data_IF_236080138538
#
_entry.id   IF_236080138538
#
_cell.length_a   1.000
_cell.length_b   1.000
_cell.length_c   1.000
_cell.angle_alpha   90.00
_cell.angle_beta   90.00
_cell.angle_gamma   90.00
#
_symmetry.space_group_name_H-M   'P 1'
#
loop_
_entity.id
_entity.type
_entity.pdbx_description
1 polymer ?
#
# COMPACT_ATOMS: atom_id res chain seq x y z
N UNK A 1 -5.86 17.50 5.83
CA UNK A 1 -6.48 16.25 6.24
C UNK A 1 -5.81 15.97 7.57
N UNK A 2 -6.63 15.31 8.62
CA UNK A 2 -6.04 15.11 10.49
C UNK A 2 -6.42 13.64 10.17
N UNK A 3 -5.57 13.73 10.73
CA UNK A 3 -5.23 11.44 11.26
C UNK A 3 -5.39 10.61 12.60
N UNK A 4 -5.39 9.99 12.99
CA UNK A 4 -5.59 9.63 14.20
C UNK A 4 -4.95 8.13 14.12
N UNK A 5 -3.25 7.49 14.47
CA UNK A 5 -2.91 6.27 14.46
C UNK A 5 -3.26 5.82 15.49
N UNK A 6 -3.86 4.57 16.12
CA UNK A 6 -3.82 4.17 17.46
C UNK A 6 -2.97 2.74 17.30
N UNK A 7 -1.90 2.80 18.25
CA UNK A 7 -1.20 1.34 18.04
C UNK A 7 -0.21 1.53 17.11
N UNK A 8 1.40 1.74 17.49
CA UNK A 8 2.48 2.47 17.14
C UNK A 8 3.55 1.45 16.93
N UNK A 9 3.41 0.10 16.89
CA UNK A 9 3.82 -1.30 16.48
C UNK A 9 4.36 -0.89 15.04
N UNK A 10 5.31 -1.84 14.22
CA UNK A 10 5.66 -1.59 13.20
C UNK A 10 5.05 -0.88 12.10
N UNK A 11 3.99 -1.95 11.78
CA UNK A 11 3.29 -1.05 10.50
C UNK A 11 2.23 0.27 11.40
N UNK A 12 1.84 0.91 12.17
CA UNK A 12 1.26 2.02 12.58
C UNK A 12 2.63 2.82 13.29
N UNK A 13 3.49 2.78 13.14
CA UNK A 13 4.64 3.63 13.23
C UNK A 13 5.49 4.40 11.90
N UNK A 14 4.98 3.22 11.26
CA UNK A 14 5.39 3.88 9.64
C UNK A 14 4.16 4.44 9.09
N UNK A 15 2.77 4.04 9.06
CA UNK A 15 1.88 5.09 8.39
C UNK A 15 2.36 5.73 8.84
N UNK A 16 2.49 6.52 10.20
CA UNK A 16 1.89 7.76 11.08
C UNK A 16 2.87 8.86 10.57
N UNK A 17 4.50 8.10 10.44
CA UNK A 17 5.74 9.20 10.34
C UNK A 17 5.37 9.83 8.59
N UNK A 18 5.07 8.61 7.65
CA UNK A 18 4.81 8.44 6.59
C UNK A 18 3.83 9.81 6.44
N UNK A 19 2.53 9.77 6.89
CA UNK A 19 1.54 10.52 6.66
C UNK A 19 2.18 12.07 7.05
N UNK A 20 2.89 12.42 8.23
CA UNK A 20 3.17 13.31 8.38
C UNK A 20 4.56 14.04 7.82
N UNK A 21 5.16 12.74 6.85
CA UNK A 21 5.97 13.64 5.67
C UNK A 21 5.54 14.24 4.93
N UNK A 22 4.26 13.81 4.32
CA UNK A 22 3.37 14.35 3.65
C UNK A 22 2.79 14.95 3.74
N UNK A 23 2.72 15.94 4.95
CA UNK A 23 2.11 17.20 5.14
C UNK A 23 0.97 17.10 5.79
N UNK A 24 0.52 15.82 6.53
CA UNK A 24 -0.80 15.34 7.18
C UNK A 24 -0.48 15.88 8.71
N UNK A 25 -1.95 16.18 8.94
CA UNK A 25 -1.59 16.67 10.57
C UNK A 25 -2.16 15.05 11.00
N UNK A 26 -1.35 14.73 11.96
CA UNK A 26 -1.57 13.21 12.78
C UNK A 26 -1.12 13.14 14.18
N UNK A 27 -2.20 12.66 14.94
CA UNK A 27 -2.13 12.24 16.60
C UNK A 27 -1.84 10.54 16.09
N UNK A 28 -0.31 10.82 17.05
CA UNK A 28 -0.29 8.83 17.24
C UNK A 28 -0.09 8.85 18.77
N UNK A 29 -1.07 7.61 18.84
CA UNK A 29 -0.99 6.88 20.27
C UNK A 29 -0.80 5.74 20.76
N UNK A 30 0.13 5.39 21.43
CA UNK A 30 0.47 3.75 21.93
C UNK A 30 0.49 4.26 23.49
N UNK A 31 0.46 3.22 24.10
CA UNK A 31 0.46 2.73 25.75
C UNK A 31 1.80 2.70 26.01
N UNK A 32 2.94 2.29 24.81
CA UNK A 32 4.45 2.00 25.46
C UNK A 32 4.79 3.89 25.46
N UNK A 33 5.45 4.31 26.36
CA UNK A 33 6.11 5.69 26.53
C UNK A 33 7.30 5.99 25.84
N UNK A 34 8.61 4.60 25.25
CA UNK A 34 9.18 4.31 25.25
C UNK A 34 9.23 4.55 22.99
N UNK A 35 8.08 4.00 22.79
CA UNK A 35 7.49 4.66 21.65
C UNK A 35 7.25 5.34 21.21
N UNK A 36 6.07 6.18 21.57
CA UNK A 36 5.85 7.26 22.18
C UNK A 36 6.76 8.83 22.00
N UNK A 37 7.70 8.36 22.65
CA UNK A 37 9.18 9.40 22.78
C UNK A 37 9.68 9.07 21.40
N UNK A 38 9.72 7.88 20.79
CA UNK A 38 10.80 7.90 19.66
C UNK A 38 10.18 8.41 18.66
N UNK A 39 8.50 8.78 18.37
CA UNK A 39 7.64 9.51 16.98
C UNK A 39 7.55 10.46 17.54
N UNK A 40 8.10 11.13 18.61
CA UNK A 40 7.16 12.83 19.16
C UNK A 40 7.47 13.69 18.07
N UNK A 41 8.76 13.68 17.69
CA UNK A 41 9.35 15.34 16.41
C UNK A 41 9.01 14.34 15.15
N UNK A 42 8.72 13.61 14.52
CA UNK A 42 7.57 13.22 13.49
C UNK A 42 6.56 13.19 13.24
N UNK A 43 5.83 13.75 14.05
CA UNK A 43 4.28 13.63 14.14
C UNK A 43 3.64 15.16 14.88
N UNK A 44 2.76 15.51 14.47
CA UNK A 44 2.00 16.76 15.06
C UNK A 44 1.82 16.17 16.48
N UNK A 45 1.40 15.16 16.79
CA UNK A 45 1.47 15.10 18.23
C UNK A 45 1.63 13.64 18.46
N UNK A 46 1.85 13.02 19.44
CA UNK A 46 2.17 11.75 20.12
C UNK A 46 1.69 11.88 21.32
N UNK A 47 0.86 10.81 22.19
CA UNK A 47 0.14 10.67 22.86
C UNK A 47 0.54 9.31 23.82
N UNK A 48 0.92 9.57 24.58
CA UNK A 48 1.30 8.18 25.52
C UNK A 48 0.02 7.67 26.29
N UNK A 49 -0.83 7.02 25.86
CA UNK A 49 -2.22 6.14 26.55
C UNK A 49 -2.47 5.27 26.18
N UNK A 50 -3.12 4.38 26.95
CA UNK A 50 -4.11 3.20 26.71
C UNK A 50 -5.63 3.46 26.35
N UNK A 51 -6.27 3.30 24.98
CA UNK A 51 -7.39 3.84 25.00
C UNK A 51 -8.22 2.66 25.68
N UNK A 52 -9.25 2.79 26.49
CA UNK A 52 -10.24 1.72 27.36
C UNK A 52 -11.66 2.02 26.70
N UNK A 53 -12.00 3.50 26.72
CA UNK A 53 -12.97 3.81 26.62
C UNK A 53 -13.45 4.56 25.61
N UNK A 54 -14.40 4.97 25.07
CA UNK A 54 -15.11 6.12 24.56
C UNK A 54 -14.67 7.36 24.88
N UNK A 55 -14.58 7.75 26.41
CA UNK A 55 -13.80 9.10 27.19
C UNK A 55 -12.68 9.74 26.94
N UNK A 56 -11.72 8.02 26.84
CA UNK A 56 -10.57 8.79 26.54
C UNK A 56 -10.22 8.83 24.67
N UNK A 57 -11.06 8.84 24.18
CA UNK A 57 -10.85 9.34 22.54
C UNK A 57 -11.39 10.56 22.62
N UNK A 58 -12.91 11.09 23.19
CA UNK A 58 -12.92 11.98 23.20
C UNK A 58 -12.34 13.38 23.53
N UNK A 59 -11.23 13.27 24.97
CA UNK A 59 -10.18 13.91 25.42
C UNK A 59 -9.61 14.50 24.72
N UNK A 60 -8.93 13.29 23.56
CA UNK A 60 -7.90 13.64 22.88
C UNK A 60 -8.57 14.90 21.28
N UNK A 61 -10.03 14.62 20.96
CA UNK A 61 -10.37 15.32 20.34
C UNK A 61 -10.41 14.34 18.92
N UNK A 62 -11.23 13.44 18.90
CA UNK A 62 -11.15 12.11 18.47
C UNK A 62 -11.80 12.69 17.18
N UNK A 63 -12.97 12.84 17.72
CA UNK A 63 -14.08 13.86 16.40
C UNK A 63 -13.71 14.82 15.20
N UNK A 64 -12.51 15.88 15.57
CA UNK A 64 -12.09 16.37 14.64
C UNK A 64 -11.24 15.89 13.90
N UNK A 65 -11.12 14.44 14.05
CA UNK A 65 -10.37 13.17 12.69
C UNK A 65 -10.71 13.05 11.78
N UNK A 66 -10.54 13.36 10.46
CA UNK A 66 -10.95 12.92 9.46
C UNK A 66 -10.94 11.15 8.77
N UNK A 67 -9.66 10.50 9.67
CA UNK A 67 -9.82 9.26 9.33
C UNK A 67 -8.34 8.44 10.54
N UNK A 68 -9.34 7.83 11.38
CA UNK A 68 -8.94 6.61 11.98
C UNK A 68 -8.36 5.80 11.94
N UNK A 69 -7.04 5.39 12.08
CA UNK A 69 -6.09 4.15 11.64
C UNK A 69 -6.45 3.34 13.26
N UNK A 70 -6.42 2.17 13.11
CA UNK A 70 -6.90 1.05 14.49
C UNK A 70 -5.57 -0.03 13.85
N UNK A 71 -4.20 0.11 14.08
CA UNK A 71 -3.45 -0.26 14.45
C UNK A 71 -2.91 -1.28 14.48
N UNK A 72 -3.49 -1.92 16.04
CA UNK A 72 -3.33 -2.63 17.22
C UNK A 72 -3.48 -4.01 16.76
N UNK A 73 -2.39 -4.72 15.75
CA UNK A 73 -2.35 -6.10 15.49
C UNK A 73 -2.53 -7.10 16.37
N UNK A 74 -1.98 -7.00 17.65
CA UNK A 74 -1.47 -7.90 18.43
C UNK A 74 -2.80 -8.65 19.46
N UNK A 75 -3.58 -7.84 19.79
CA UNK A 75 -4.70 -8.05 20.33
C UNK A 75 -6.35 -8.00 19.77
N UNK A 76 -6.54 -9.02 18.71
CA UNK A 76 -7.48 -9.34 18.16
C UNK A 76 -9.04 -8.47 18.80
N UNK A 77 -9.15 -8.88 20.37
CA UNK A 77 -10.26 -8.32 21.15
C UNK A 77 -10.04 -6.76 21.14
N UNK A 78 -9.38 -6.17 21.33
CA UNK A 78 -9.16 -4.66 21.58
C UNK A 78 -9.15 -4.67 20.14
N UNK A 79 -8.34 -4.73 18.70
CA UNK A 79 -8.87 -3.86 17.77
C UNK A 79 -10.62 -4.28 17.11
N UNK A 80 -10.89 -5.12 17.58
CA UNK A 80 -12.17 -5.21 17.42
C UNK A 80 -13.43 -4.51 17.97
N UNK A 81 -13.02 -4.12 19.13
CA UNK A 81 -13.72 -2.90 20.26
C UNK A 81 -13.77 -1.90 19.73
N UNK A 82 -12.47 -1.82 19.65
CA UNK A 82 -11.91 -0.30 19.27
C UNK A 82 -12.40 0.28 17.77
N UNK A 83 -12.40 -0.41 16.76
CA UNK A 83 -12.92 -0.57 15.31
C UNK A 83 -14.52 -0.62 15.76
N UNK A 84 -15.08 -1.09 16.06
CA UNK A 84 -16.72 -1.14 16.85
C UNK A 84 -16.95 0.14 17.49
N UNK A 85 -16.52 0.95 18.32
CA UNK A 85 -16.56 1.73 19.31
C UNK A 85 -16.36 3.19 17.90
N UNK A 86 -15.48 3.21 17.16
CA UNK A 86 -15.36 4.61 16.84
C UNK A 86 -16.44 4.32 15.52
N UNK A 87 -16.69 3.26 14.95
CA UNK A 87 -17.97 3.55 14.05
C UNK A 87 -19.41 3.43 14.42
N UNK A 88 -19.56 2.72 15.45
CA UNK A 88 -21.10 2.58 15.63
C UNK A 88 -21.13 3.75 16.73
N UNK A 89 -20.36 3.80 17.64
CA UNK A 89 -20.74 4.97 19.15
C UNK A 89 -20.12 6.27 18.74
N UNK A 90 -19.23 6.73 18.14
CA UNK A 90 -18.35 7.75 17.68
C UNK A 90 -18.65 8.35 16.31
N UNK A 91 -19.40 7.54 15.42
CA UNK A 91 -19.51 7.80 14.38
C UNK A 91 -18.54 8.10 13.32
N UNK A 92 -17.33 8.15 13.78
CA UNK A 92 -16.32 8.67 12.73
C UNK A 92 -16.34 8.22 10.70
N UNK A 93 -16.04 9.40 10.67
CA UNK A 93 -15.86 9.16 8.82
C UNK A 93 -15.55 7.68 8.44
N UNK A 94 -14.36 8.20 8.60
CA UNK A 94 -13.43 7.07 8.17
C UNK A 94 -12.45 6.19 9.24
N UNK A 95 -12.68 4.88 9.24
CA UNK A 95 -11.61 3.84 9.91
C UNK A 95 -11.13 2.57 9.60
N UNK A 96 -9.91 2.48 9.18
CA UNK A 96 -9.05 1.84 8.65
C UNK A 96 -8.64 0.77 9.90
N UNK A 97 -8.46 0.00 10.02
CA UNK A 97 -8.70 -1.23 10.83
C UNK A 97 -7.29 -2.37 10.06
N UNK A 98 -6.05 -3.03 11.10
CA UNK A 98 -5.27 -3.81 10.65
C UNK A 98 -5.82 -5.17 10.82
N UNK A 99 -5.93 -5.78 10.11
CA UNK A 99 -6.19 -7.31 10.27
C UNK A 99 -4.63 -8.42 10.26
N UNK A 100 -4.96 -9.71 11.07
CA UNK A 100 -3.80 -10.44 11.63
C UNK A 100 -4.16 -11.18 10.55
N UNK A 101 -5.49 -11.74 10.13
CA UNK A 101 -5.73 -12.96 9.44
C UNK A 101 -7.29 -12.51 8.43
N UNK A 102 -7.81 -13.79 8.13
CA UNK A 102 -9.28 -13.23 7.28
C UNK A 102 -9.93 -13.33 8.09
N UNK A 103 -9.82 -14.17 8.93
CA UNK A 103 -11.22 -14.45 9.80
C UNK A 103 -11.24 -12.80 10.64
N UNK A 104 -10.12 -12.23 11.00
CA UNK A 104 -10.15 -10.64 12.25
C UNK A 104 -10.41 -9.77 10.36
N UNK A 105 -10.16 -9.70 9.55
CA UNK A 105 -10.61 -9.24 8.34
C UNK A 105 -12.22 -8.91 8.43
N UNK A 106 -12.49 -10.14 8.65
CA UNK A 106 -14.19 -10.19 8.05
C UNK A 106 -15.13 -10.19 9.13
N UNK A 107 -14.27 -10.05 10.73
CA UNK A 107 -14.92 -9.26 11.58
C UNK A 107 -14.86 -7.82 11.97
N UNK A 108 -13.80 -7.41 11.38
CA UNK A 108 -13.38 -6.19 11.44
C UNK A 108 -14.54 -5.19 10.14
N UNK A 109 -14.73 -5.67 9.20
CA UNK A 109 -15.85 -5.60 8.03
C UNK A 109 -17.02 -5.64 8.65
N UNK A 110 -17.74 -6.40 9.64
CA UNK A 110 -18.19 -6.53 10.14
C UNK A 110 -18.92 -5.55 10.87
N UNK A 111 -18.29 -5.06 12.15
CA UNK A 111 -18.51 -4.21 13.11
C UNK A 111 -18.09 -2.98 12.25
N UNK A 112 -17.81 -2.43 11.12
CA UNK A 112 -17.59 -1.43 10.28
C UNK A 112 -16.73 -0.66 9.46
N UNK A 113 -15.25 -1.12 9.93
CA UNK A 113 -14.21 -0.79 9.23
C UNK A 113 -14.55 -0.36 8.11
N UNK A 114 -14.42 0.83 7.72
CA UNK A 114 -14.68 0.97 5.68
C UNK A 114 -13.55 0.45 5.01
N UNK A 115 -12.61 0.49 6.03
CA UNK A 115 -11.00 -0.34 4.79
C UNK A 115 -10.28 -1.54 5.92
N UNK A 116 -10.14 -2.34 5.87
CA UNK A 116 -9.32 -3.46 6.12
C UNK A 116 -7.63 -3.73 5.67
N UNK A 117 -6.70 -3.57 6.07
CA UNK A 117 -5.67 -4.10 5.66
C UNK A 117 -4.60 -5.19 5.73
N UNK A 118 -4.46 -6.10 5.55
CA UNK A 118 -3.08 -7.09 5.76
C UNK A 118 -2.41 -6.83 5.26
N UNK A 119 -1.31 -6.08 6.11
CA UNK A 119 0.29 -5.76 5.34
C UNK A 119 0.99 -7.11 5.28
N UNK A 120 1.03 -7.83 6.27
CA UNK A 120 1.99 -9.27 5.81
C UNK A 120 1.27 -10.02 4.63
N UNK A 121 0.29 -10.17 4.39
CA UNK A 121 -0.19 -10.69 3.63
C UNK A 121 -0.04 -10.17 2.19
N UNK A 122 -0.69 -8.80 2.08
CA UNK A 122 -0.20 -7.99 0.93
C UNK A 122 1.21 -8.23 0.34
N UNK A 123 2.22 -7.97 1.63
CA UNK A 123 3.58 -8.20 1.02
C UNK A 123 3.98 -8.77 0.69
N UNK A 124 3.88 -10.34 1.60
CA UNK A 124 4.14 -11.82 1.32
C UNK A 124 3.78 -12.29 -0.35
N UNK A 125 2.71 -11.81 -0.78
CA UNK A 125 1.83 -11.75 -2.35
C UNK A 125 2.77 -11.40 -3.13
N UNK A 126 2.87 -9.70 -2.29
CA UNK A 126 4.09 -8.87 -3.84
C UNK A 126 4.98 -9.40 -3.72
N UNK A 127 5.80 -9.76 -2.68
CA UNK A 127 7.38 -11.02 -3.21
C UNK A 127 6.90 -11.96 -3.24
N UNK A 128 5.97 -12.83 -3.26
CA UNK A 128 6.32 -14.35 -4.06
C UNK A 128 5.88 -14.33 -5.31
N UNK A 129 5.11 -12.99 -5.81
CA UNK A 129 4.78 -12.86 -7.07
C UNK A 129 6.25 -12.02 -7.67
N UNK A 130 6.61 -11.56 -6.99
CA UNK A 130 8.35 -11.27 -8.08
C UNK A 130 9.60 -11.84 -7.96
N UNK A 131 9.65 -13.27 -6.99
CA UNK A 131 10.47 -14.17 -7.28
C UNK A 131 10.23 -14.76 -8.17
N UNK A 132 8.13 -15.18 -8.33
CA UNK A 132 7.93 -16.45 -9.32
C UNK A 132 7.98 -16.14 -10.66
N UNK A 133 8.20 -14.53 -10.73
CA UNK A 133 7.78 -14.41 -12.13
C UNK A 133 8.83 -13.89 -13.22
N UNK A 134 9.53 -13.86 -13.90
CA UNK A 134 10.55 -13.55 -15.08
C UNK A 134 10.73 -11.57 -15.22
N UNK A 135 9.55 -11.13 -14.21
CA UNK A 135 9.42 -9.94 -14.03
C UNK A 135 10.37 -9.31 -12.97
N UNK A 136 10.55 -8.01 -13.14
CA UNK A 136 11.00 -6.84 -12.22
C UNK A 136 10.30 -6.00 -11.88
N UNK A 137 9.96 -6.09 -10.34
CA UNK A 137 8.52 -5.39 -9.83
C UNK A 137 7.39 -5.41 -10.61
N UNK A 138 6.63 -6.07 -10.34
CA UNK A 138 5.34 -6.53 -10.80
C UNK A 138 4.18 -6.10 -9.94
N UNK A 139 3.65 -4.93 -10.27
CA UNK A 139 3.00 -3.96 -9.67
C UNK A 139 1.28 -4.14 -10.46
N UNK A 140 0.02 -5.26 -9.45
CA UNK A 140 -0.93 -5.47 -9.55
C UNK A 140 -2.26 -4.56 -9.81
N UNK A 141 -2.32 -3.88 -10.44
CA UNK A 141 -3.71 -3.09 -10.56
C UNK A 141 -4.90 -3.58 -10.67
N UNK A 142 -5.27 -5.18 -11.02
CA UNK A 142 -6.35 -5.50 -10.71
C UNK A 142 -6.18 -6.54 -9.91
N UNK A 143 -6.61 -7.98 -10.33
CA UNK A 143 -6.64 -9.39 -10.30
C UNK A 143 -5.80 -10.07 -11.26
N UNK A 144 -6.31 -9.25 -12.55
CA UNK A 144 -6.37 -9.99 -14.11
C UNK A 144 -4.84 -8.82 -15.05
N UNK A 145 -4.93 -7.72 -14.52
CA UNK A 145 -3.95 -6.83 -15.02
C UNK A 145 -2.92 -6.01 -14.10
N UNK A 146 -1.75 -5.81 -14.79
CA UNK A 146 -0.71 -5.55 -14.20
C UNK A 146 0.55 -4.65 -14.58
N UNK A 147 1.14 -3.68 -14.07
CA UNK A 147 2.09 -3.34 -14.66
C UNK A 147 3.43 -3.86 -14.01
N UNK A 148 4.45 -4.14 -15.31
CA UNK A 148 6.15 -4.50 -14.49
C UNK A 148 6.90 -4.29 -15.48
N UNK A 149 7.98 -4.15 -15.04
CA UNK A 149 9.09 -4.15 -15.59
C UNK A 149 9.88 -4.98 -16.28
N UNK A 150 10.37 -5.07 -17.28
CA UNK A 150 11.28 -6.64 -18.14
C UNK A 150 12.48 -5.84 -18.66
N UNK A 151 13.39 -6.60 -18.52
CA UNK A 151 14.49 -6.17 -19.69
C UNK A 151 14.18 -6.56 -21.51
N UNK A 152 14.76 -5.79 -22.17
CA UNK A 152 14.35 -5.83 -23.35
C UNK A 152 14.74 -7.12 -24.06
N UNK A 153 14.18 -8.05 -24.69
CA UNK A 153 14.36 -9.32 -24.97
C UNK A 153 15.23 -8.29 -26.31
N UNK A 154 16.32 -9.57 -26.56
CA UNK A 154 17.35 -9.28 -27.25
C UNK A 154 17.07 -9.09 -28.95
N UNK A 155 15.74 -10.24 -29.09
CA UNK A 155 15.07 -10.05 -30.81
C UNK A 155 14.45 -8.75 -30.96
N UNK A 156 14.57 -7.56 -29.93
CA UNK A 156 13.59 -6.48 -30.43
C UNK A 156 15.24 -5.36 -30.61
N UNK A 157 15.55 -5.62 -29.61
CA UNK A 157 17.01 -4.87 -29.66
C UNK A 157 17.08 -3.71 -31.45
N UNK A 158 17.32 -2.70 -31.68
CA UNK A 158 17.18 -1.91 -32.78
C UNK A 158 15.71 -1.94 -33.64
N UNK A 159 15.19 -2.34 -33.12
CA UNK A 159 13.51 -2.17 -33.58
C UNK A 159 12.90 -1.11 -32.89
N UNK A 160 12.19 -0.39 -33.53
CA UNK A 160 11.02 0.55 -32.37
C UNK A 160 9.85 -0.33 -32.28
N UNK A 161 9.49 0.59 -31.22
CA UNK A 161 8.52 -0.07 -30.44
C UNK A 161 7.38 -0.62 -31.27
N UNK A 162 6.87 0.79 -32.57
CA UNK A 162 5.81 0.56 -33.72
C UNK A 162 6.14 -1.09 -34.21
N UNK A 163 7.81 -1.20 -34.87
CA UNK A 163 8.06 -2.38 -35.62
C UNK A 163 7.62 -4.02 -34.53
N UNK A 164 7.75 -3.34 -33.70
CA UNK A 164 7.72 -4.29 -32.28
C UNK A 164 6.22 -5.07 -32.18
N UNK A 165 5.37 -3.97 -32.22
CA UNK A 165 4.31 -4.06 -32.12
C UNK A 165 3.52 -4.76 -31.40
N UNK A 166 4.17 -4.42 -29.80
CA UNK A 166 3.93 -5.50 -28.40
C UNK A 166 2.17 -5.29 -28.27
N UNK A 167 1.05 -4.71 -28.91
CA UNK A 167 -0.26 -4.49 -28.65
C UNK A 167 -1.03 -5.76 -29.67
N UNK A 168 -0.85 -6.04 -30.51
CA UNK A 168 -1.62 -6.58 -31.65
C UNK A 168 -0.48 -8.03 -31.84
N UNK A 169 0.55 -7.97 -30.73
CA UNK A 169 1.22 -9.56 -31.23
C UNK A 169 1.11 -10.13 -29.68
N UNK A 170 0.45 -9.41 -28.35
CA UNK A 170 0.94 -9.77 -26.90
C UNK A 170 -0.20 -9.17 -26.17
N UNK A 171 -1.06 -7.77 -26.91
CA UNK A 171 -1.86 -7.20 -26.27
C UNK A 171 -0.95 -6.51 -24.75
N UNK A 172 -0.39 -6.08 -24.91
CA UNK A 172 0.90 -5.47 -23.99
C UNK A 172 1.34 -4.21 -24.56
N UNK A 173 1.01 -3.06 -23.49
CA UNK A 173 1.59 -1.83 -24.34
C UNK A 173 2.94 -1.50 -23.45
N UNK A 174 3.43 -0.71 -23.66
CA UNK A 174 4.79 -0.50 -23.25
C UNK A 174 4.94 1.49 -22.87
N UNK A 175 4.94 1.42 -21.63
CA UNK A 175 4.65 3.21 -21.01
C UNK A 175 5.47 3.98 -21.07
N UNK A 176 6.91 3.34 -21.00
CA UNK A 176 8.22 4.05 -20.93
C UNK A 176 9.32 2.91 -20.69
N UNK A 177 10.07 3.67 -20.55
CA UNK A 177 11.65 2.81 -20.24
C UNK A 177 12.12 3.65 -18.68
N UNK A 178 12.30 2.45 -18.20
CA UNK A 178 13.10 2.92 -16.94
C UNK A 178 14.87 3.11 -17.36
N UNK A 179 15.19 4.48 -16.94
CA UNK A 179 16.85 5.02 -17.07
C UNK A 179 16.81 5.31 -15.58
N UNK A 180 17.75 4.83 -15.22
CA UNK A 180 18.50 4.83 -14.03
C UNK A 180 17.28 4.55 -12.64
N UNK A 181 16.53 5.60 -12.00
CA UNK A 181 15.48 5.50 -10.86
C UNK A 181 14.65 6.61 -11.98
N UNK A 182 14.70 6.96 -12.91
CA UNK A 182 13.27 7.43 -13.63
C UNK A 182 12.54 6.82 -14.39
N UNK A 183 11.70 6.67 -14.71
CA UNK A 183 10.74 6.48 -16.12
C UNK A 183 10.78 7.16 -16.67
N UNK A 184 10.75 7.14 -17.98
CA UNK A 184 10.61 8.28 -18.98
C UNK A 184 9.72 7.64 -20.38
N UNK A 185 8.85 8.41 -20.10
CA UNK A 185 7.59 7.76 -21.61
C UNK A 185 8.40 7.67 -23.12
N UNK A 186 7.50 6.79 -23.63
CA UNK A 186 8.27 6.48 -24.71
C UNK A 186 7.40 6.09 -25.73
N UNK A 187 7.53 7.06 -27.05
CA UNK A 187 6.53 7.16 -28.11
C UNK A 187 6.81 5.98 -28.91
N UNK A 188 5.90 5.38 -29.99
CA UNK A 188 5.97 4.26 -31.30
C UNK A 188 7.13 4.63 -31.54
N UNK A 189 7.77 5.52 -32.17
CA UNK A 189 9.47 5.57 -32.57
C UNK A 189 10.79 5.30 -31.94
N UNK A 190 10.15 5.10 -30.25
CA UNK A 190 11.36 4.61 -29.52
C UNK A 190 12.27 3.54 -30.36
N UNK A 191 13.58 3.24 -30.47
CA UNK A 191 14.31 2.68 -30.53
C UNK A 191 15.36 1.61 -29.41
N UNK A 192 14.63 0.68 -29.63
CA UNK A 192 15.01 -0.21 -28.09
C UNK A 192 16.30 -0.31 -27.92
N UNK A 193 17.11 -0.07 -26.90
CA UNK A 193 18.32 -0.25 -26.82
C UNK A 193 18.59 -1.16 -26.17
N UNK A 194 19.99 -1.83 -26.24
CA UNK A 194 20.38 -3.30 -24.79
C UNK A 194 20.02 -2.53 -23.82
N UNK A 195 19.64 -3.98 -23.41
CA UNK A 195 19.41 -3.88 -21.43
C UNK A 195 18.32 -2.44 -20.98
N UNK A 196 17.74 -2.63 -22.25
CA UNK A 196 16.17 -1.37 -21.74
C UNK A 196 15.25 -2.33 -20.35
N UNK A 197 15.22 -1.48 -19.38
CA UNK A 197 14.53 -1.50 -18.87
C UNK A 197 12.74 -1.30 -18.99
N UNK A 198 11.77 -2.12 -19.76
CA UNK A 198 10.66 -1.74 -20.17
C UNK A 198 9.73 -1.79 -19.15
N UNK A 199 8.99 -0.45 -18.90
CA UNK A 199 8.06 -0.76 -18.13
C UNK A 199 6.58 -1.19 -18.91
N UNK A 200 5.89 -2.12 -18.68
CA UNK A 200 5.24 -2.76 -19.80
C UNK A 200 3.56 -2.79 -18.88
N UNK A 201 2.12 -2.70 -19.12
CA UNK A 201 1.22 -3.34 -18.99
C UNK A 201 0.22 -3.85 -19.77
N UNK A 202 -0.23 -4.45 -19.03
CA UNK A 202 -1.19 -6.22 -19.50
C UNK A 202 -2.03 -6.87 -18.39
N UNK A 203 -2.73 -7.58 -19.26
CA UNK A 203 -3.25 -9.05 -18.48
C UNK A 203 -1.87 -9.80 -17.97
N UNK A 204 -2.19 -10.57 -17.06
CA UNK A 204 -0.96 -10.90 -16.80
C UNK A 204 -0.67 -12.25 -17.25
N UNK A 205 -1.22 -12.92 -17.88
CA UNK A 205 -1.39 -14.47 -19.09
C UNK A 205 -0.33 -13.49 -20.23
N UNK A 206 -0.69 -11.94 -21.08
CA UNK A 206 -0.07 -11.81 -21.79
C UNK A 206 1.18 -11.27 -21.55
N UNK A 207 1.28 -10.87 -20.33
CA UNK A 207 2.72 -10.66 -20.20
C UNK A 207 3.74 -11.57 -19.78
N UNK A 208 3.30 -12.85 -19.51
CA UNK A 208 4.08 -13.77 -19.20
C UNK A 208 4.00 -14.46 -21.16
N UNK A 209 3.38 -14.23 -21.54
CA UNK A 209 3.58 -14.57 -23.17
C UNK A 209 4.52 -13.63 -23.65
N UNK A 210 4.84 -12.66 -23.35
CA UNK A 210 6.01 -11.63 -24.23
C UNK A 210 7.34 -11.84 -22.93
N UNK A 211 7.45 -12.82 -22.18
CA UNK A 211 8.86 -12.97 -21.41
C UNK A 211 9.47 -14.71 -21.93
N UNK A 212 8.37 -15.32 -22.01
CA UNK A 212 8.29 -16.95 -22.20
C UNK A 212 8.69 -17.59 -23.70
N UNK A 213 9.50 -15.91 -24.36
CA UNK A 213 9.95 -16.61 -25.73
C UNK A 213 11.52 -15.96 -25.57
#
# INVERSE_FOLDING_TARGET
>A
MKFCVIGLGRFGYQVATVLAEHGMEVIAIDSDESIVASIRDKVTQAICMRVKDESSLMNIGIEEMDTVIVATGENFAESVLMTALLKKRLNMPRVIARAINDIHKDILKLVGADQVVLPEKEIGIKLADNLSSPFTDLFRLTQDFSVSQIIAPVRYVGKSLQQVNLYENYSVTCIGVKKDEVIVPVGPDYIIQPKDRMIVAGNNDDLKRLTRL
#
